data_IF_985616867561
#
_entry.id   IF_985616867561
#
_cell.length_a   1.000
_cell.length_b   1.000
_cell.length_c   1.000
_cell.angle_alpha   90.00
_cell.angle_beta   90.00
_cell.angle_gamma   90.00
#
_symmetry.space_group_name_H-M   'P 1'
#
loop_
_entity.id
_entity.type
_entity.pdbx_description
1 polymer ?
#
# COMPACT_ATOMS: atom_id res chain seq x y z
N UNK A 1 -17.77 15.33 14.15
CA UNK A 1 -17.91 14.88 12.93
C UNK A 1 -17.66 13.35 13.12
N UNK A 2 -18.27 12.00 12.73
CA UNK A 2 -18.45 11.22 12.99
C UNK A 2 -17.25 10.45 12.31
N UNK A 3 -15.99 10.33 12.72
CA UNK A 3 -14.75 9.83 12.73
C UNK A 3 -14.88 8.80 12.44
N UNK A 4 -15.68 7.44 12.06
CA UNK A 4 -15.17 6.41 11.43
C UNK A 4 -13.77 5.77 11.13
N UNK A 5 -13.24 4.63 12.43
CA UNK A 5 -12.10 4.50 12.44
C UNK A 5 -11.92 3.74 10.97
N UNK A 6 -10.88 4.07 9.79
CA UNK A 6 -11.11 3.08 8.59
C UNK A 6 -10.58 2.00 8.49
N UNK A 7 -10.92 0.92 7.69
CA UNK A 7 -10.66 -0.08 7.60
C UNK A 7 -8.98 -0.46 6.98
N UNK A 8 -8.46 -1.37 7.50
CA UNK A 8 -6.85 -2.04 6.87
C UNK A 8 -6.83 -1.88 5.00
N UNK A 9 -7.94 -2.10 4.97
CA UNK A 9 -7.53 -2.15 3.48
C UNK A 9 -8.37 -0.42 2.75
N UNK A 10 -9.08 0.39 3.29
CA UNK A 10 -8.77 1.31 3.10
C UNK A 10 -7.63 2.58 3.19
N UNK A 11 -6.88 2.53 4.59
CA UNK A 11 -5.58 2.81 4.97
C UNK A 11 -4.64 2.64 3.83
N UNK A 12 -4.56 0.95 3.74
CA UNK A 12 -3.75 0.50 2.77
C UNK A 12 -3.64 1.31 1.16
N UNK A 13 -4.59 1.01 0.87
CA UNK A 13 -4.81 2.06 -0.02
C UNK A 13 -4.89 3.85 -0.35
N UNK A 14 -5.09 4.07 0.87
CA UNK A 14 -4.74 5.81 0.95
C UNK A 14 -3.16 5.71 0.73
N UNK A 15 -2.28 4.97 1.59
CA UNK A 15 -0.59 5.04 1.53
C UNK A 15 -0.23 5.01 0.05
N UNK A 16 -0.60 3.29 -0.14
CA UNK A 16 -0.56 3.52 -1.76
C UNK A 16 -0.70 4.81 -2.81
N UNK A 17 -1.56 5.12 -2.88
CA UNK A 17 -1.92 6.56 -3.51
C UNK A 17 -1.04 8.10 -3.67
N UNK A 18 -1.13 7.79 -1.74
CA UNK A 18 -0.16 9.21 -1.26
C UNK A 18 1.08 9.45 -1.79
N UNK A 19 1.54 7.59 -1.53
CA UNK A 19 2.94 7.31 -2.06
C UNK A 19 3.42 7.73 -3.72
N UNK A 20 2.34 6.85 -4.41
CA UNK A 20 2.12 7.34 -6.07
C UNK A 20 2.29 9.06 -5.95
N UNK A 21 1.57 9.46 -5.47
CA UNK A 21 1.72 10.80 -5.83
C UNK A 21 3.28 11.72 -5.43
N UNK A 22 3.30 11.33 -4.18
CA UNK A 22 4.53 12.21 -3.97
C UNK A 22 5.78 11.65 -4.73
N UNK A 23 6.03 10.34 -5.19
CA UNK A 23 7.03 9.70 -6.08
C UNK A 23 7.18 10.53 -7.50
N UNK A 24 5.74 11.06 -8.11
CA UNK A 24 5.25 11.51 -9.28
C UNK A 24 6.18 13.34 -8.90
N UNK A 25 5.43 13.94 -7.67
CA UNK A 25 5.13 15.52 -7.15
C UNK A 25 7.38 15.97 -6.73
N UNK A 26 7.85 14.40 -6.41
CA UNK A 26 9.38 14.79 -6.09
C UNK A 26 10.49 14.44 -7.03
N UNK A 27 10.00 13.36 -8.15
CA UNK A 27 11.10 12.75 -9.27
C UNK A 27 10.16 13.23 -10.19
N UNK A 28 9.28 13.22 -10.53
CA UNK A 28 8.62 13.27 -11.91
C UNK A 28 8.36 12.34 -12.68
N UNK A 29 8.30 11.05 -11.62
CA UNK A 29 8.36 9.73 -12.17
C UNK A 29 7.37 8.89 -11.22
N UNK A 30 6.25 8.09 -11.99
CA UNK A 30 4.91 8.26 -11.19
C UNK A 30 5.26 6.02 -11.32
N UNK A 31 5.54 5.50 -10.21
CA UNK A 31 5.57 4.15 -10.16
C UNK A 31 4.16 3.35 -10.80
N UNK A 32 5.10 2.36 -11.36
CA UNK A 32 3.49 1.76 -12.09
C UNK A 32 2.22 0.86 -11.43
N UNK A 33 2.92 0.60 -9.76
CA UNK A 33 2.34 -0.26 -9.06
C UNK A 33 3.09 0.26 -7.78
N UNK A 34 1.91 0.56 -6.15
CA UNK A 34 2.37 0.45 -5.51
C UNK A 34 1.50 -0.27 -4.69
N UNK A 35 2.22 -0.87 -3.81
CA UNK A 35 1.63 -1.95 -2.96
C UNK A 35 1.87 -1.80 -1.52
N UNK A 36 0.77 -1.50 -1.03
CA UNK A 36 1.34 -1.46 0.85
C UNK A 36 0.40 -2.45 1.77
N UNK A 37 0.93 -2.99 2.58
CA UNK A 37 0.44 -4.27 3.73
C UNK A 37 0.43 -3.28 4.96
N UNK A 38 0.09 -3.45 5.87
CA UNK A 38 -0.18 -3.36 7.07
C UNK A 38 -0.10 -4.51 7.89
N UNK A 39 1.16 -5.07 8.44
CA UNK A 39 1.51 -5.78 9.48
C UNK A 39 1.48 -5.49 10.88
N UNK A 40 1.02 -5.62 11.98
CA UNK A 40 0.94 -5.44 13.07
C UNK A 40 1.90 -3.59 13.20
N UNK A 41 3.29 -3.41 13.89
CA UNK A 41 3.46 -2.36 14.20
C UNK A 41 4.55 -2.14 12.60
N UNK A 42 4.47 -2.58 11.39
CA UNK A 42 4.87 -2.48 10.20
C UNK A 42 4.16 -1.71 8.86
N UNK A 43 4.55 -1.18 8.13
CA UNK A 43 4.47 -0.87 6.42
C UNK A 43 5.11 -1.21 6.11
N UNK A 44 4.77 -2.45 5.07
CA UNK A 44 5.16 -3.00 4.18
C UNK A 44 4.94 -2.25 2.56
N UNK A 45 6.14 -1.62 1.87
CA UNK A 45 5.60 -1.03 0.61
C UNK A 45 6.41 -1.54 -0.55
N UNK A 46 5.80 -1.84 -1.50
CA UNK A 46 6.72 -2.40 -2.57
C UNK A 46 6.31 -1.50 -3.86
N UNK A 47 6.62 -1.28 -4.37
CA UNK A 47 7.21 -0.38 -5.75
C UNK A 47 7.30 -0.59 -6.86
N UNK A 48 6.96 -1.30 -7.80
CA UNK A 48 7.17 -1.59 -9.37
C UNK A 48 7.21 -0.58 -10.53
N UNK A 49 7.85 -0.54 -11.19
CA UNK A 49 8.83 0.31 -12.20
C UNK A 49 8.88 1.54 -11.75
N UNK A 50 9.83 1.80 -10.51
CA UNK A 50 10.33 3.03 -9.57
C UNK A 50 11.51 3.94 -10.22
N UNK A 51 11.92 3.54 -11.07
CA UNK A 51 13.43 3.83 -11.02
C UNK A 51 13.24 5.01 -12.34
N UNK A 52 13.13 6.13 -12.09
CA UNK A 52 13.30 7.26 -12.91
C UNK A 52 14.34 7.20 -14.50
N UNK A 53 13.85 7.79 -15.24
CA UNK A 53 14.46 7.58 -16.44
C UNK A 53 16.16 8.37 -16.84
N UNK A 54 16.48 9.42 -15.80
CA UNK A 54 17.56 9.37 -15.60
C UNK A 54 19.17 8.38 -15.04
N UNK A 55 18.03 7.74 -14.18
CA UNK A 55 18.95 6.44 -13.68
C UNK A 55 18.63 5.57 -14.74
N UNK A 56 17.55 5.05 -15.31
CA UNK A 56 17.44 3.68 -16.92
C UNK A 56 19.02 4.64 -17.38
N UNK A 57 18.69 5.96 -17.83
CA UNK A 57 20.07 6.00 -18.96
C UNK A 57 21.39 5.83 -18.57
N UNK A 58 21.37 5.72 -17.12
CA UNK A 58 22.89 5.96 -16.66
C UNK A 58 23.17 4.60 -16.85
N UNK A 59 22.59 3.79 -16.45
CA UNK A 59 22.32 2.14 -16.22
C UNK A 59 22.58 1.58 -17.64
N UNK A 60 22.04 2.18 -18.76
CA UNK A 60 21.94 1.57 -19.74
C UNK A 60 23.11 1.73 -20.33
N UNK A 61 23.80 3.30 -20.44
CA UNK A 61 25.17 3.46 -21.03
C UNK A 61 26.40 2.93 -20.41
N UNK A 62 26.37 2.01 -19.48
CA UNK A 62 27.08 1.47 -18.94
C UNK A 62 28.19 2.03 -17.31
N UNK A 63 26.95 2.87 -16.94
CA UNK A 63 27.49 3.67 -15.84
C UNK A 63 26.11 3.59 -14.47
N UNK A 64 26.40 1.86 -14.33
CA UNK A 64 25.89 1.65 -13.35
C UNK A 64 25.93 1.87 -12.06
N UNK A 65 27.37 1.88 -11.31
CA UNK A 65 27.85 2.67 -10.19
C UNK A 65 26.82 4.08 -9.62
N UNK A 66 27.30 4.82 -10.83
CA UNK A 66 26.71 6.25 -11.25
C UNK A 66 25.01 6.02 -10.50
N UNK A 67 24.49 4.98 -11.42
CA UNK A 67 22.56 4.91 -11.31
C UNK A 67 22.31 4.57 -9.89
N UNK A 68 23.21 3.40 -8.88
CA UNK A 68 22.93 3.10 -7.80
C UNK A 68 23.37 4.28 -6.94
N UNK A 69 24.18 4.63 -7.17
CA UNK A 69 24.61 6.32 -6.48
C UNK A 69 23.53 7.16 -6.19
N UNK A 70 23.10 7.73 -7.35
CA UNK A 70 21.80 8.24 -7.63
C UNK A 70 20.59 7.87 -7.03
N UNK A 71 20.22 6.64 -7.55
CA UNK A 71 19.66 5.85 -6.38
C UNK A 71 19.66 6.05 -4.89
N UNK A 72 20.66 5.95 -4.32
CA UNK A 72 20.98 6.04 -2.90
C UNK A 72 20.17 7.03 -2.54
N UNK A 73 20.83 8.53 -3.14
CA UNK A 73 20.67 9.65 -2.58
C UNK A 73 19.19 10.10 -3.03
N UNK A 74 18.30 9.43 -3.52
CA UNK A 74 17.02 9.60 -4.30
C UNK A 74 16.54 8.94 -2.97
N UNK A 75 16.77 7.65 -2.52
CA UNK A 75 15.94 7.07 -1.87
C UNK A 75 16.15 7.91 -0.58
N UNK A 76 17.38 8.51 0.18
CA UNK A 76 17.34 8.82 1.57
C UNK A 76 17.06 10.13 1.41
N UNK A 77 16.72 11.15 0.47
CA UNK A 77 15.77 12.28 0.23
C UNK A 77 14.32 12.08 0.40
N UNK A 78 13.76 10.98 -0.59
CA UNK A 78 12.13 10.81 -0.29
C UNK A 78 12.06 10.04 1.22
N UNK A 79 13.32 9.23 1.75
CA UNK A 79 12.60 7.92 3.26
C UNK A 79 11.87 9.28 3.84
N UNK A 80 12.60 10.66 4.14
CA UNK A 80 12.63 11.73 5.21
C UNK A 80 10.66 12.21 4.91
N UNK A 81 10.40 12.24 3.53
CA UNK A 81 8.97 12.66 3.18
C UNK A 81 8.14 11.33 3.40
N UNK A 82 8.43 9.96 2.90
CA UNK A 82 7.64 8.72 3.15
C UNK A 82 7.58 8.75 4.55
N UNK A 83 8.34 9.03 5.91
CA UNK A 83 7.91 8.74 6.86
C UNK A 83 7.49 9.57 7.15
N UNK A 84 7.01 11.05 7.04
CA UNK A 84 6.38 12.04 7.57
C UNK A 84 4.88 11.60 6.75
N UNK A 85 4.74 11.11 5.83
CA UNK A 85 3.56 10.94 4.91
C UNK A 85 3.08 9.63 5.71
N UNK A 86 3.55 8.57 6.14
CA UNK A 86 3.43 7.41 6.49
C UNK A 86 2.59 7.93 8.13
N UNK A 87 3.38 8.54 9.00
CA UNK A 87 3.01 9.10 10.28
C UNK A 87 1.98 10.29 10.50
N UNK A 88 1.36 11.13 9.15
CA UNK A 88 0.58 12.29 9.26
C UNK A 88 -0.65 10.52 8.80
N UNK A 89 -0.79 9.76 7.84
CA UNK A 89 -1.62 9.08 7.42
C UNK A 89 -2.24 8.01 8.80
N UNK A 90 -1.41 7.33 9.17
CA UNK A 90 -1.23 6.45 10.50
C UNK A 90 -1.63 7.17 12.18
N UNK A 91 -1.00 8.42 11.82
CA UNK A 91 -1.83 9.16 12.81
C UNK A 91 -0.95 8.26 14.09
N UNK A 92 0.51 7.26 13.64
CA UNK A 92 1.52 7.06 14.59
C UNK A 92 2.75 7.25 14.60
N UNK A 93 3.44 7.65 14.85
CA UNK A 93 5.04 7.81 15.09
C UNK A 93 5.89 6.49 14.20
N UNK A 94 6.97 6.64 13.33
CA UNK A 94 7.55 5.64 12.91
C UNK A 94 9.07 5.86 13.42
N UNK A 95 9.34 4.68 13.92
CA UNK A 95 10.73 4.67 14.95
C UNK A 95 11.94 4.89 13.57
N UNK A 96 11.62 3.93 12.51
CA UNK A 96 12.38 3.91 11.39
C UNK A 96 11.83 3.44 9.93
N UNK A 97 12.84 3.98 8.93
CA UNK A 97 12.35 3.11 7.63
C UNK A 97 13.67 2.46 7.41
N UNK A 98 13.28 1.09 6.40
CA UNK A 98 14.83 0.73 5.81
C UNK A 98 14.25 0.22 4.45
N UNK A 99 15.40 0.75 3.31
CA UNK A 99 14.34 1.24 1.57
C UNK A 99 15.46 0.17 1.27
N UNK A 100 15.47 -0.64 0.51
CA UNK A 100 16.21 -1.02 -0.71
C UNK A 100 15.54 -1.39 -2.67
N UNK A 101 16.38 -0.71 -2.71
CA UNK A 101 15.84 -0.72 -4.72
C UNK A 101 16.72 -1.32 -5.40
N UNK A 102 15.92 -2.43 -6.32
CA UNK A 102 17.19 -3.02 -7.47
C UNK A 102 16.74 -2.39 -8.41
N UNK A 103 17.89 -2.03 -9.10
CA UNK A 103 18.01 -1.66 -10.39
C UNK A 103 17.32 -2.52 -11.75
N UNK A 104 17.78 -3.97 -11.68
CA UNK A 104 17.88 -4.61 -12.67
C UNK A 104 16.23 -4.91 -12.78
N UNK A 105 15.50 -5.27 -11.44
CA UNK A 105 14.00 -5.18 -11.86
C UNK A 105 13.07 -4.36 -11.62
N UNK A 106 13.71 -2.89 -11.29
CA UNK A 106 13.28 -2.07 -11.19
C UNK A 106 12.08 -2.10 -10.29
N UNK A 107 12.23 -2.30 -9.05
CA UNK A 107 11.30 -2.55 -7.88
C UNK A 107 12.15 -2.19 -6.72
N UNK A 108 11.37 -1.34 -5.80
CA UNK A 108 11.72 -0.26 -4.41
C UNK A 108 10.82 -1.68 -3.44
N UNK A 109 11.43 -1.59 -2.69
CA UNK A 109 10.65 -1.93 -0.94
C UNK A 109 11.13 -1.11 -0.19
N UNK A 110 9.90 -0.92 0.60
CA UNK A 110 10.23 0.06 1.91
C UNK A 110 9.62 -0.42 3.10
N UNK A 111 10.05 -0.79 4.53
CA UNK A 111 9.78 -1.11 5.49
C UNK A 111 9.58 0.02 6.67
N UNK A 112 8.61 0.29 6.79
CA UNK A 112 8.13 1.66 8.20
C UNK A 112 8.19 0.98 9.28
N UNK A 113 9.13 0.71 10.30
CA UNK A 113 8.81 0.49 11.52
C UNK A 113 8.04 1.45 12.63
N UNK A 114 6.46 0.84 12.99
CA UNK A 114 5.58 1.94 13.72
C UNK A 114 6.33 1.65 15.76
N UNK A 115 5.78 3.17 16.33
CA UNK A 115 6.12 3.03 17.73
C UNK A 115 4.79 1.90 18.13
N UNK A 116 3.31 2.13 17.92
CA UNK A 116 2.78 1.32 17.74
C UNK A 116 1.48 0.80 16.59
N UNK A 117 0.62 -0.41 16.63
CA UNK A 117 0.02 -1.00 15.18
C UNK A 117 -1.18 0.81 15.52
N UNK A 118 -1.34 1.00 14.18
CA UNK A 118 -2.37 2.32 13.84
C UNK A 118 -3.66 1.55 14.19
N UNK A 119 -4.64 2.67 14.55
CA UNK A 119 -6.03 1.90 14.59
C UNK A 119 -6.84 1.68 13.58
N UNK A 120 -6.84 0.38 13.33
CA UNK A 120 -7.62 0.06 12.04
C UNK A 120 -8.57 -0.54 12.51
N UNK A 121 -9.79 -0.30 11.58
CA UNK A 121 -11.02 -1.31 12.32
C UNK A 121 -10.89 -3.06 11.60
N UNK A 122 -10.38 -3.95 11.95
CA UNK A 122 -11.23 -5.46 11.59
C UNK A 122 -12.37 -5.71 11.07
N UNK A 123 -12.57 -6.04 10.05
CA UNK A 123 -14.13 -6.73 9.41
C UNK A 123 -14.11 -8.17 10.41
N UNK A 124 -15.10 -8.21 11.13
CA UNK A 124 -15.33 -8.91 11.98
C UNK A 124 -16.08 -10.09 10.95
N UNK A 125 -15.87 -11.60 10.77
CA UNK A 125 -16.04 -12.40 10.05
C UNK A 125 -17.63 -13.02 10.23
N UNK A 126 -18.39 -12.21 11.47
CA UNK A 126 -19.54 -12.50 11.65
C UNK A 126 -20.64 -12.08 10.92
N UNK A 127 -21.05 -12.29 9.43
CA UNK A 127 -21.97 -12.23 9.12
C UNK A 127 -22.44 -12.85 7.70
N UNK A 128 -22.69 -14.61 8.67
CA UNK A 128 -23.17 -15.56 8.21
C UNK A 128 -23.96 -16.09 9.18
N UNK A 129 -25.38 -16.57 8.33
CA UNK A 129 -26.80 -16.85 8.58
C UNK A 129 -27.49 -15.57 9.21
N UNK A 130 -28.70 -15.52 8.45
CA UNK A 130 -29.87 -16.21 8.28
C UNK A 130 -30.47 -15.52 6.73
N UNK A 131 -30.07 -16.72 5.75
CA UNK A 131 -31.29 -17.13 4.98
C UNK A 131 -31.94 -17.75 5.44
N UNK A 132 -33.22 -16.97 6.10
CA UNK A 132 -34.29 -18.20 6.44
C UNK A 132 -35.09 -18.65 5.40
N UNK A 133 -34.85 -19.68 4.75
CA UNK A 133 -36.11 -20.57 3.71
C UNK A 133 -37.15 -19.99 3.94
N UNK A 134 -37.68 -19.24 3.38
CA UNK A 134 -39.11 -19.43 2.95
C UNK A 134 -39.88 -20.38 1.91
N UNK A 135 -39.38 -21.60 1.87
CA UNK A 135 -40.37 -22.60 1.31
C UNK A 135 -42.24 -22.47 1.09
N UNK A 136 -42.06 -21.64 0.17
CA UNK A 136 -43.93 -21.40 -0.01
C UNK A 136 -44.02 -22.35 -1.11
N UNK A 137 -44.55 -23.56 -0.21
CA UNK A 137 -45.72 -23.99 -0.34
C UNK A 137 -46.14 -24.32 -2.22
N UNK A 138 -46.17 -25.23 -2.64
CA UNK A 138 -46.67 -25.84 -3.74
C UNK A 138 -47.72 -27.33 -3.12
N UNK A 139 -48.70 -27.19 -2.50
CA UNK A 139 -49.70 -27.94 -2.33
C UNK A 139 -50.49 -28.67 -3.76
N UNK A 140 -50.13 -29.50 -4.14
CA UNK A 140 -51.21 -30.48 -4.61
C UNK A 140 -53.33 -29.57 -5.12
N UNK A 141 -53.06 -29.27 -6.27
CA UNK A 141 -54.57 -29.81 -6.46
C UNK A 141 -55.15 -31.02 -6.64
N UNK A 142 -56.15 -31.78 -5.77
CA UNK A 142 -56.67 -33.05 -6.47
C UNK A 142 -57.39 -33.03 -7.12
N UNK A 143 -57.78 -33.66 -8.57
CA UNK A 143 -58.84 -34.00 -9.11
C UNK A 143 -60.34 -34.39 -8.10
N UNK A 144 -61.33 -34.44 -9.16
CA UNK A 144 -62.42 -35.62 -9.30
C UNK A 144 -63.52 -34.17 -8.96
N UNK A 145 -65.05 -34.13 -9.73
CA UNK A 145 -65.33 -35.19 -10.58
C UNK A 145 -66.24 -33.94 -11.80
#
# INVERSE_FOLDING_TARGET
>A
MTTSTPTRGQVERTLAQRIQALYRDQLGHQPSKVICQLCDQNVVVIMENSITQPEQLLAQTGHQELAQEVRSDLDDAIQQQLKALIEETLSVSVIEVLADTTLETSRSGFIAILTEPPAVRTPTADSNKVRRGTSSDRSHTPKSA
#
